data_IF_796871500675
#
_entry.id   IF_796871500675
#
_cell.length_a   1.000
_cell.length_b   1.000
_cell.length_c   1.000
_cell.angle_alpha   90.00
_cell.angle_beta   90.00
_cell.angle_gamma   90.00
#
_symmetry.space_group_name_H-M   'P 1'
#
loop_
_entity.id
_entity.type
_entity.pdbx_description
1 polymer ?
#
# COMPACT_ATOMS: atom_id res chain seq x y z
N UNK A 1 -29.67 52.48 -32.57
CA UNK A 1 -28.70 51.62 -34.00
C UNK A 1 -27.81 50.56 -33.08
N UNK A 2 -27.52 49.08 -33.03
CA UNK A 2 -28.28 48.98 -34.04
C UNK A 2 -27.20 46.91 -33.63
N UNK A 3 -28.06 46.18 -33.58
CA UNK A 3 -27.87 44.33 -33.34
C UNK A 3 -26.91 44.42 -32.38
N UNK A 4 -26.88 42.96 -32.00
CA UNK A 4 -27.12 41.72 -32.48
C UNK A 4 -26.97 40.94 -31.64
N UNK A 5 -28.09 39.77 -31.32
CA UNK A 5 -27.90 38.73 -30.39
C UNK A 5 -27.45 37.92 -30.93
N UNK A 6 -26.55 36.93 -30.44
CA UNK A 6 -26.10 35.66 -30.87
C UNK A 6 -26.00 34.47 -29.89
N UNK A 7 -27.05 33.46 -29.85
CA UNK A 7 -27.49 32.63 -29.78
C UNK A 7 -26.56 31.67 -30.07
N UNK A 8 -25.38 30.82 -29.42
CA UNK A 8 -25.02 29.29 -30.08
C UNK A 8 -25.01 28.79 -28.73
N UNK A 9 -25.38 27.64 -28.44
CA UNK A 9 -25.57 26.27 -29.29
C UNK A 9 -24.97 24.96 -28.71
N UNK A 10 -24.93 24.21 -27.70
CA UNK A 10 -24.48 23.26 -27.61
C UNK A 10 -25.09 22.24 -26.43
N UNK A 11 -26.56 21.68 -26.80
CA UNK A 11 -25.98 20.09 -27.41
C UNK A 11 -25.30 19.20 -26.30
N UNK A 12 -26.90 18.33 -25.08
CA UNK A 12 -27.20 17.02 -25.46
C UNK A 12 -26.11 16.14 -25.11
N UNK A 13 -26.02 15.69 -24.32
CA UNK A 13 -25.48 14.20 -24.44
C UNK A 13 -26.52 13.49 -22.58
N UNK A 14 -27.54 13.11 -23.05
CA UNK A 14 -28.65 12.18 -22.05
C UNK A 14 -27.71 11.05 -22.60
N UNK A 15 -27.47 10.17 -21.86
CA UNK A 15 -27.55 8.50 -22.23
C UNK A 15 -27.10 8.07 -20.64
N UNK A 16 -28.42 7.41 -19.84
CA UNK A 16 -29.14 6.26 -20.05
C UNK A 16 -28.88 5.19 -18.62
N UNK A 17 -29.30 5.30 -17.88
CA UNK A 17 -30.23 4.55 -17.33
C UNK A 17 -29.59 3.13 -17.30
N UNK A 18 -28.34 2.31 -16.25
CA UNK A 18 -28.36 0.81 -16.20
C UNK A 18 -29.03 0.57 -14.53
N UNK A 19 -30.32 0.18 -14.42
CA UNK A 19 -30.91 -0.63 -12.83
C UNK A 19 -30.34 -1.85 -13.06
N UNK A 20 -30.15 -2.67 -11.82
CA UNK A 20 -30.40 -3.92 -11.19
C UNK A 20 -29.29 -4.85 -12.21
N UNK A 21 -28.21 -4.52 -11.41
CA UNK A 21 -27.37 -6.22 -10.93
C UNK A 21 -27.83 -6.90 -9.91
N UNK A 22 -29.14 -7.65 -10.09
CA UNK A 22 -29.34 -8.57 -9.11
C UNK A 22 -28.63 -9.80 -9.10
N UNK A 23 -28.15 -9.48 -8.05
CA UNK A 23 -26.89 -11.00 -8.28
C UNK A 23 -28.32 -12.25 -7.42
N UNK A 24 -28.34 -13.27 -8.05
CA UNK A 24 -29.20 -14.56 -7.69
C UNK A 24 -28.95 -15.00 -6.16
N UNK A 25 -29.96 -14.98 -5.55
CA UNK A 25 -29.16 -16.36 -4.40
C UNK A 25 -29.12 -17.44 -4.01
N UNK A 26 -28.35 -18.24 -4.22
CA UNK A 26 -28.31 -19.53 -4.37
C UNK A 26 -29.83 -20.69 -3.42
N UNK A 27 -29.97 -21.00 -4.35
CA UNK A 27 -30.93 -22.02 -3.31
C UNK A 27 -30.69 -22.60 -2.78
N UNK A 28 -31.84 -22.86 -1.44
CA UNK A 28 -31.62 -23.75 -0.06
C UNK A 28 -31.70 -24.75 -0.55
N UNK A 29 -30.45 -25.50 -0.32
CA UNK A 29 -30.25 -27.38 -0.30
C UNK A 29 -30.92 -27.75 1.23
N UNK A 30 -32.21 -28.42 1.36
CA UNK A 30 -32.25 -29.20 2.13
C UNK A 30 -31.76 -30.33 2.53
N UNK A 31 -30.51 -30.34 3.38
CA UNK A 31 -30.19 -31.46 3.78
C UNK A 31 -30.78 -32.97 4.59
N UNK A 32 -31.14 -33.87 3.29
CA UNK A 32 -32.32 -34.81 3.92
C UNK A 32 -31.36 -35.90 5.28
N UNK A 33 -32.15 -36.33 5.60
CA UNK A 33 -31.89 -37.12 7.24
C UNK A 33 -32.18 -38.28 6.11
N UNK A 34 -30.86 -39.26 6.53
CA UNK A 34 -31.29 -40.59 6.48
C UNK A 34 -31.64 -41.00 7.38
N UNK A 35 -33.33 -41.68 7.55
CA UNK A 35 -33.67 -42.64 7.88
C UNK A 35 -33.56 -43.82 7.91
N UNK A 36 -32.71 -44.89 8.68
CA UNK A 36 -32.70 -46.11 7.46
C UNK A 36 -32.64 -47.04 9.19
N UNK A 37 -34.37 -47.31 8.76
CA UNK A 37 -34.89 -48.40 8.42
C UNK A 37 -34.37 -49.75 8.73
N UNK A 38 -34.59 -50.77 9.88
CA UNK A 38 -35.19 -51.69 9.84
C UNK A 38 -33.88 -53.04 10.01
N UNK A 39 -33.76 -53.66 10.73
CA UNK A 39 -33.57 -55.11 11.06
C UNK A 39 -34.10 -54.99 12.64
N UNK A 40 -34.57 -55.78 13.24
CA UNK A 40 -35.78 -57.02 14.13
C UNK A 40 -34.63 -58.10 14.11
N UNK A 41 -34.02 -58.62 15.09
CA UNK A 41 -34.51 -59.36 15.42
C UNK A 41 -34.06 -59.75 17.46
N UNK A 42 -35.49 -59.30 17.91
CA UNK A 42 -36.03 -60.32 18.94
C UNK A 42 -34.39 -61.25 19.92
N UNK A 43 -34.77 -60.40 21.18
CA UNK A 43 -35.75 -61.08 22.63
C UNK A 43 -34.73 -62.29 22.96
N UNK A 44 -34.70 -62.88 24.35
CA UNK A 44 -35.39 -62.60 25.26
C UNK A 44 -33.85 -62.90 26.62
N UNK A 45 -34.42 -62.39 27.51
CA UNK A 45 -33.65 -62.84 28.81
C UNK A 45 -34.58 -63.60 29.83
N UNK A 46 -34.09 -64.10 30.64
CA UNK A 46 -33.37 -64.10 31.87
C UNK A 46 -33.68 -65.24 32.39
N UNK A 47 -32.74 -66.09 33.08
CA UNK A 47 -33.34 -66.92 34.18
C UNK A 47 -32.22 -67.27 35.32
N UNK A 48 -32.01 -66.41 36.28
CA UNK A 48 -33.15 -66.72 37.73
C UNK A 48 -32.81 -67.73 38.53
N UNK A 49 -32.30 -68.46 39.20
CA UNK A 49 -31.95 -69.37 40.30
C UNK A 49 -31.27 -69.40 41.08
N UNK A 50 -31.01 -68.31 42.14
CA UNK A 50 -31.01 -69.10 43.62
C UNK A 50 -30.18 -69.87 44.22
N UNK A 51 -29.33 -69.87 45.36
CA UNK A 51 -28.68 -70.41 46.21
C UNK A 51 -29.64 -71.56 46.89
N UNK A 52 -29.05 -72.48 47.55
CA UNK A 52 -28.25 -72.65 48.39
C UNK A 52 -27.20 -73.48 49.42
N UNK A 53 -26.26 -72.89 49.81
CA UNK A 53 -25.42 -73.82 51.11
C UNK A 53 -27.11 -73.95 51.67
N UNK A 54 -26.58 -75.79 52.60
CA UNK A 54 -25.01 -75.73 53.62
C UNK A 54 -24.95 -77.35 53.82
N UNK A 55 -24.05 -77.16 54.24
CA UNK A 55 -23.45 -77.94 55.53
C UNK A 55 -24.04 -79.60 55.54
N UNK A 56 -23.08 -80.44 56.05
CA UNK A 56 -23.55 -81.70 57.13
C UNK A 56 -22.16 -82.80 57.06
N UNK A 57 -21.34 -82.96 57.54
CA UNK A 57 -21.16 -83.83 58.24
C UNK A 57 -21.37 -85.79 58.03
N UNK A 58 -19.49 -85.92 57.88
CA UNK A 58 -19.32 -87.17 57.66
C UNK A 58 -17.66 -87.34 58.55
N UNK A 59 -16.94 -88.58 58.69
CA UNK A 59 -17.88 -89.30 59.76
C UNK A 59 -17.03 -89.21 61.31
N UNK A 60 -17.55 -88.67 62.14
CA UNK A 60 -16.57 -89.26 63.33
C UNK A 60 -17.21 -89.23 64.68
N UNK A 61 -17.27 -90.42 65.22
CA UNK A 61 -16.80 -91.53 66.26
C UNK A 61 -17.58 -91.01 67.83
N UNK A 62 -18.32 -91.94 68.42
CA UNK A 62 -17.97 -92.11 69.65
C UNK A 62 -19.57 -93.71 69.85
N UNK A 63 -18.70 -94.71 70.01
CA UNK A 63 -18.22 -95.36 71.26
C UNK A 63 -19.63 -95.78 72.31
N UNK A 64 -18.97 -97.07 72.74
CA UNK A 64 -20.76 -97.04 73.70
C UNK A 64 -21.62 -98.33 72.82
N UNK A 65 -21.61 -99.43 72.64
CA UNK A 65 -21.76 -100.63 73.97
C UNK A 65 -20.59 -101.71 73.30
N UNK A 66 -19.09 -101.42 74.37
CA UNK A 66 -18.65 -102.79 74.44
C UNK A 66 -18.99 -103.44 75.87
N UNK A 67 -19.49 -104.62 75.82
CA UNK A 67 -20.09 -105.21 77.17
C UNK A 67 -20.50 -107.24 76.57
N UNK A 68 -20.80 -107.79 75.36
CA UNK A 68 -20.80 -108.73 74.65
C UNK A 68 -19.55 -109.07 74.03
N UNK A 69 -18.40 -108.73 73.73
CA UNK A 69 -17.38 -109.12 72.64
C UNK A 69 -16.68 -110.31 72.62
N UNK A 70 -16.70 -110.84 74.30
CA UNK A 70 -16.09 -112.17 74.81
C UNK A 70 -16.81 -113.87 74.44
N UNK A 71 -18.32 -113.26 74.46
CA UNK A 71 -19.19 -114.57 74.02
C UNK A 71 -19.50 -114.39 72.17
N UNK A 72 -19.60 -112.97 71.91
CA UNK A 72 -19.94 -113.18 70.66
C UNK A 72 -18.65 -112.99 69.39
N UNK A 73 -17.59 -113.12 70.10
CA UNK A 73 -16.20 -113.27 69.70
C UNK A 73 -16.11 -115.26 69.73
N UNK A 74 -16.76 -115.75 70.12
CA UNK A 74 -16.62 -117.26 70.72
C UNK A 74 -17.82 -117.75 69.83
N UNK A 75 -18.88 -116.95 70.08
CA UNK A 75 -20.25 -117.45 68.55
C UNK A 75 -19.73 -116.82 66.81
N UNK A 76 -18.53 -115.66 67.00
CA UNK A 76 -18.63 -115.14 65.68
C UNK A 76 -17.48 -116.55 65.53
N UNK A 77 -16.36 -117.12 66.49
CA UNK A 77 -15.79 -117.98 65.66
C UNK A 77 -16.36 -119.29 65.36
N UNK A 78 -17.68 -119.29 65.84
CA UNK A 78 -18.18 -120.75 65.50
C UNK A 78 -19.39 -120.62 63.80
N UNK A 79 -19.90 -119.46 63.98
CA UNK A 79 -20.38 -118.97 62.71
C UNK A 79 -19.53 -118.75 61.80
N UNK A 80 -18.21 -118.04 62.23
CA UNK A 80 -17.24 -118.16 60.90
C UNK A 80 -16.99 -119.49 59.88
N UNK A 81 -17.44 -120.52 61.18
CA UNK A 81 -16.94 -121.43 60.56
C UNK A 81 -18.01 -122.79 60.14
N UNK A 82 -19.42 -122.22 59.63
CA UNK A 82 -20.10 -122.73 58.95
C UNK A 82 -20.24 -122.70 57.62
N UNK A 83 -20.13 -123.53 56.78
CA UNK A 83 -20.28 -123.49 55.27
C UNK A 83 -21.32 -122.10 54.90
N UNK A 84 -22.21 -121.75 55.38
CA UNK A 84 -22.96 -120.41 55.00
C UNK A 84 -22.02 -119.48 55.80
N UNK A 85 -21.28 -119.01 56.02
CA UNK A 85 -20.93 -117.85 56.93
C UNK A 85 -19.32 -118.03 55.86
N UNK A 86 -18.83 -119.18 54.93
CA UNK A 86 -17.59 -119.12 54.06
C UNK A 86 -18.45 -118.99 52.76
N UNK A 87 -19.75 -118.99 52.35
CA UNK A 87 -20.36 -118.58 51.13
C UNK A 87 -20.93 -117.09 50.99
N UNK A 88 -21.40 -116.77 52.53
CA UNK A 88 -21.50 -115.11 52.55
C UNK A 88 -20.37 -114.29 52.72
N UNK A 89 -19.10 -114.83 53.15
CA UNK A 89 -17.90 -113.99 52.65
C UNK A 89 -17.40 -114.74 51.44
N UNK A 90 -17.17 -115.41 50.80
CA UNK A 90 -17.17 -115.26 49.22
C UNK A 90 -18.05 -114.56 48.62
N UNK A 91 -19.19 -114.03 49.06
CA UNK A 91 -19.90 -113.21 48.09
C UNK A 91 -19.95 -111.55 48.55
N UNK A 92 -19.47 -111.57 49.66
CA UNK A 92 -18.88 -110.24 50.28
C UNK A 92 -17.42 -109.86 49.14
N UNK A 93 -16.45 -111.15 49.86
CA UNK A 93 -15.30 -110.63 48.56
C UNK A 93 -15.47 -110.29 47.13
N UNK A 94 -16.53 -110.99 46.87
CA UNK A 94 -16.95 -111.05 45.00
C UNK A 94 -17.85 -109.82 45.27
N UNK A 95 -18.44 -109.18 45.97
CA UNK A 95 -19.35 -107.93 45.94
C UNK A 95 -17.88 -106.67 46.16
N UNK A 96 -16.96 -107.18 46.85
CA UNK A 96 -16.10 -106.02 46.97
C UNK A 96 -15.24 -105.97 45.84
N UNK A 97 -14.96 -106.84 45.50
CA UNK A 97 -13.83 -106.88 43.74
C UNK A 97 -14.85 -106.63 42.55
N UNK A 98 -16.31 -106.61 42.41
CA UNK A 98 -17.16 -105.85 41.86
C UNK A 98 -16.96 -104.50 41.82
N UNK A 99 -16.95 -104.20 43.51
CA UNK A 99 -17.07 -103.00 43.26
C UNK A 99 -16.18 -102.00 43.13
N UNK A 100 -15.09 -102.89 43.39
CA UNK A 100 -13.74 -101.96 42.98
C UNK A 100 -13.38 -102.06 41.30
N UNK A 101 -14.16 -103.08 40.88
CA UNK A 101 -13.63 -103.15 39.13
C UNK A 101 -14.73 -102.21 38.99
N UNK A 102 -15.91 -101.87 39.18
CA UNK A 102 -16.92 -100.83 38.72
C UNK A 102 -16.34 -99.67 39.10
N UNK A 103 -15.76 -99.73 40.39
CA UNK A 103 -14.78 -98.07 40.62
C UNK A 103 -13.85 -97.72 39.56
N UNK A 104 -13.00 -98.62 39.30
CA UNK A 104 -11.66 -98.61 38.46
C UNK A 104 -12.86 -97.73 37.15
N UNK A 105 -14.07 -98.45 36.71
CA UNK A 105 -14.37 -98.29 35.27
C UNK A 105 -14.61 -96.36 35.46
N UNK A 106 -15.35 -96.72 36.25
CA UNK A 106 -15.72 -95.03 36.62
C UNK A 106 -14.97 -94.22 36.62
N UNK A 107 -13.95 -94.51 37.41
CA UNK A 107 -12.75 -93.46 37.52
C UNK A 107 -11.93 -93.13 35.91
N UNK A 108 -11.95 -94.22 35.72
CA UNK A 108 -11.49 -94.56 33.41
C UNK A 108 -12.29 -93.67 32.56
N UNK A 109 -13.56 -93.72 32.72
CA UNK A 109 -14.44 -93.40 32.12
C UNK A 109 -15.03 -91.35 32.58
N UNK A 110 -14.34 -91.15 33.97
CA UNK A 110 -14.54 -89.75 34.44
C UNK A 110 -13.34 -89.25 34.26
N UNK A 111 -12.07 -89.78 34.09
CA UNK A 111 -10.81 -89.52 33.57
C UNK A 111 -10.69 -88.73 31.70
N UNK A 112 -10.97 -89.61 31.06
CA UNK A 112 -11.32 -89.90 29.89
C UNK A 112 -12.54 -88.52 29.57
N UNK A 113 -13.72 -88.84 30.00
CA UNK A 113 -15.00 -87.48 30.16
C UNK A 113 -14.14 -85.80 30.09
N UNK A 114 -13.51 -86.12 31.51
CA UNK A 114 -12.38 -84.87 31.85
C UNK A 114 -11.22 -84.38 30.57
N UNK A 115 -10.78 -85.58 30.40
CA UNK A 115 -9.42 -85.33 29.35
C UNK A 115 -10.41 -84.69 27.77
N UNK A 116 -11.16 -85.00 27.81
CA UNK A 116 -12.30 -84.63 26.35
C UNK A 116 -12.44 -83.18 26.45
N UNK A 117 -13.29 -83.19 27.63
CA UNK A 117 -13.95 -81.64 28.12
C UNK A 117 -12.36 -80.60 28.48
N UNK A 118 -11.35 -80.98 28.32
CA UNK A 118 -10.41 -80.39 28.62
C UNK A 118 -9.71 -79.69 27.40
N UNK A 119 -9.78 -80.79 26.36
CA UNK A 119 -9.39 -80.73 25.00
C UNK A 119 -10.40 -79.32 24.07
N UNK A 120 -11.61 -79.68 24.55
CA UNK A 120 -12.48 -78.84 24.13
C UNK A 120 -12.54 -78.11 24.06
N UNK A 121 -12.15 -77.54 25.56
CA UNK A 121 -12.54 -76.06 26.40
C UNK A 121 -11.21 -75.43 25.76
N UNK A 122 -9.72 -76.06 25.80
CA UNK A 122 -9.01 -75.39 25.00
C UNK A 122 -9.01 -74.70 23.77
N UNK A 123 -9.59 -75.66 22.57
CA UNK A 123 -10.29 -75.49 21.67
C UNK A 123 -11.35 -74.46 21.16
N UNK A 124 -11.99 -74.10 22.03
CA UNK A 124 -12.53 -72.88 22.35
C UNK A 124 -12.24 -71.63 22.59
N UNK A 125 -11.34 -71.95 24.04
CA UNK A 125 -10.65 -70.65 23.91
C UNK A 125 -9.41 -70.22 22.44
N UNK A 126 -8.79 -71.10 22.08
CA UNK A 126 -8.11 -70.54 20.69
C UNK A 126 -8.99 -69.92 19.35
N UNK A 127 -9.83 -70.35 19.56
CA UNK A 127 -11.34 -70.13 18.82
C UNK A 127 -11.59 -68.70 19.47
N UNK A 128 -11.94 -68.30 20.43
CA UNK A 128 -12.16 -67.23 20.98
C UNK A 128 -11.27 -66.06 20.85
N UNK A 129 -9.45 -66.41 21.52
CA UNK A 129 -8.58 -65.64 21.21
C UNK A 129 -8.21 -65.15 19.68
N UNK A 130 -8.61 -66.07 18.66
CA UNK A 130 -8.19 -65.87 17.20
C UNK A 130 -9.60 -65.05 17.32
N UNK A 131 -10.62 -65.31 17.41
CA UNK A 131 -11.76 -64.25 16.68
C UNK A 131 -11.77 -62.77 17.59
N UNK A 132 -10.68 -62.85 18.55
CA UNK A 132 -10.39 -61.24 19.46
C UNK A 132 -9.09 -60.91 18.59
N UNK A 133 -8.24 -61.59 18.06
CA UNK A 133 -7.24 -60.92 17.58
C UNK A 133 -7.45 -60.38 16.03
N UNK A 134 -8.42 -60.89 15.42
CA UNK A 134 -8.99 -60.70 13.98
C UNK A 134 -10.02 -59.50 14.16
N UNK A 135 -10.80 -58.99 15.10
CA UNK A 135 -11.46 -57.73 15.67
C UNK A 135 -10.66 -56.51 16.17
N UNK A 136 -9.71 -57.52 16.96
CA UNK A 136 -8.54 -55.95 17.42
C UNK A 136 -7.98 -55.43 16.06
N UNK A 137 -7.39 -55.95 15.13
CA UNK A 137 -6.65 -56.18 13.93
C UNK A 137 -7.66 -55.01 13.24
N UNK A 138 -9.36 -55.30 12.86
CA UNK A 138 -10.14 -54.75 12.30
C UNK A 138 -10.47 -53.52 12.94
N UNK A 139 -10.44 -53.95 14.20
CA UNK A 139 -10.95 -52.02 14.85
C UNK A 139 -9.23 -51.21 14.65
N UNK A 140 -7.99 -51.48 15.13
CA UNK A 140 -7.02 -50.82 14.64
C UNK A 140 -6.53 -50.10 13.21
N UNK A 141 -7.11 -51.07 12.24
CA UNK A 141 -7.33 -50.42 10.82
C UNK A 141 -8.45 -49.39 10.51
N UNK A 142 -9.93 -49.19 11.55
CA UNK A 142 -10.69 -48.24 11.44
C UNK A 142 -10.14 -46.89 12.24
N UNK A 143 -9.10 -47.03 13.60
CA UNK A 143 -8.81 -45.89 14.32
C UNK A 143 -7.53 -45.90 13.47
N UNK A 144 -6.67 -46.53 12.60
CA UNK A 144 -5.71 -45.79 11.50
C UNK A 144 -6.70 -44.63 10.47
N UNK A 145 -7.61 -45.02 9.99
CA UNK A 145 -8.44 -44.75 9.20
C UNK A 145 -8.92 -42.96 9.40
N UNK A 146 -9.46 -43.54 10.81
CA UNK A 146 -10.07 -42.26 11.54
C UNK A 146 -9.19 -41.00 11.63
N UNK A 147 -7.84 -41.22 12.05
CA UNK A 147 -6.62 -40.87 12.67
C UNK A 147 -6.26 -39.81 11.40
N UNK A 148 -6.31 -40.62 10.17
CA UNK A 148 -5.71 -39.90 8.79
C UNK A 148 -6.94 -38.59 8.32
N UNK A 149 -8.18 -38.90 8.47
CA UNK A 149 -9.08 -38.30 8.15
C UNK A 149 -9.26 -37.09 9.14
N UNK A 150 -8.83 -37.57 10.15
CA UNK A 150 -8.98 -36.27 11.18
C UNK A 150 -7.75 -35.52 10.90
N UNK A 151 -6.63 -35.91 10.70
CA UNK A 151 -5.11 -35.01 9.72
C UNK A 151 -6.34 -34.59 8.77
N UNK A 152 -6.44 -34.97 7.90
CA UNK A 152 -6.94 -34.04 6.85
C UNK A 152 -7.76 -33.02 7.27
N UNK A 153 -8.63 -33.59 7.73
CA UNK A 153 -9.47 -32.50 8.44
C UNK A 153 -9.19 -31.30 9.14
N UNK A 154 -8.06 -31.30 9.70
CA UNK A 154 -7.14 -30.20 10.47
C UNK A 154 -6.57 -29.60 9.49
N UNK A 155 -5.88 -30.45 8.70
CA UNK A 155 -5.28 -29.74 7.39
C UNK A 155 -6.09 -28.79 6.47
N UNK A 156 -7.49 -29.12 6.27
CA UNK A 156 -8.45 -28.30 5.52
C UNK A 156 -9.03 -26.75 6.67
N UNK A 157 -9.01 -27.26 7.91
CA UNK A 157 -9.72 -25.96 8.71
C UNK A 157 -8.25 -25.28 9.05
N UNK A 158 -7.19 -25.85 8.70
CA UNK A 158 -6.28 -24.39 8.76
C UNK A 158 -5.90 -23.79 7.81
N UNK A 159 -6.32 -24.13 6.41
CA UNK A 159 -6.17 -23.83 5.42
C UNK A 159 -7.39 -22.62 4.88
N UNK A 160 -8.69 -22.98 6.11
CA UNK A 160 -9.64 -22.18 5.45
C UNK A 160 -10.10 -20.75 6.42
N UNK A 161 -8.91 -21.14 7.63
CA UNK A 161 -8.65 -20.13 8.84
C UNK A 161 -7.63 -19.03 8.06
N UNK A 162 -6.67 -19.75 7.23
CA UNK A 162 -5.92 -18.66 6.85
C UNK A 162 -6.52 -17.75 5.24
N UNK A 163 -7.32 -18.15 4.57
CA UNK A 163 -8.05 -18.17 3.60
C UNK A 163 -9.40 -16.66 3.74
N UNK A 164 -9.85 -17.27 5.20
CA UNK A 164 -10.87 -16.24 6.13
C UNK A 164 -9.34 -15.05 6.36
N UNK A 165 -8.68 -14.97 7.09
CA UNK A 165 -7.72 -14.11 7.38
C UNK A 165 -7.16 -13.43 6.10
N UNK A 166 -7.11 -13.67 4.79
CA UNK A 166 -7.24 -13.41 3.37
C UNK A 166 -8.31 -12.45 3.11
N UNK A 167 -9.31 -12.80 3.26
CA UNK A 167 -10.98 -12.31 2.63
C UNK A 167 -10.88 -11.09 3.95
N UNK A 168 -10.39 -11.11 5.05
CA UNK A 168 -10.90 -10.37 5.55
C UNK A 168 -9.62 -8.94 5.45
N UNK A 169 -8.08 -9.70 5.60
CA UNK A 169 -7.45 -8.12 5.08
C UNK A 169 -7.85 -7.64 3.39
N UNK A 170 -8.42 -8.56 2.13
CA UNK A 170 -8.90 -8.14 1.00
C UNK A 170 -9.93 -6.51 1.60
N UNK A 171 -10.88 -7.06 2.33
CA UNK A 171 -12.16 -6.30 2.86
C UNK A 171 -11.49 -5.33 3.23
N UNK A 172 -10.53 -4.94 4.11
CA UNK A 172 -9.75 -3.96 5.00
C UNK A 172 -9.42 -3.42 3.99
N UNK A 173 -8.62 -3.87 2.82
CA UNK A 173 -7.61 -2.57 1.60
C UNK A 173 -8.66 -2.29 1.02
N UNK A 174 -10.06 -3.22 0.76
CA UNK A 174 -10.70 -2.43 -0.26
C UNK A 174 -11.56 -1.43 0.27
N UNK A 175 -11.87 -1.27 1.64
CA UNK A 175 -12.39 -0.32 2.42
C UNK A 175 -11.54 1.24 2.46
N UNK A 176 -10.26 0.70 2.75
CA UNK A 176 -9.28 1.76 3.11
C UNK A 176 -9.38 2.37 1.44
N UNK A 177 -8.88 1.65 0.02
CA UNK A 177 -9.00 1.98 -0.80
C UNK A 177 -10.20 3.13 -1.28
N UNK A 178 -11.14 2.39 -1.18
CA UNK A 178 -13.00 3.41 -1.42
C UNK A 178 -12.50 4.79 -0.57
N UNK A 179 -11.88 4.64 0.99
CA UNK A 179 -12.04 5.75 1.74
C UNK A 179 -10.78 6.83 0.90
N UNK A 180 -9.87 6.20 0.83
CA UNK A 180 -8.84 7.27 -0.17
C UNK A 180 -9.26 7.71 -1.78
N UNK A 181 -10.05 6.97 -2.19
CA UNK A 181 -10.59 7.38 -3.30
C UNK A 181 -11.34 8.40 -3.37
N UNK A 182 -11.97 8.34 -2.29
CA UNK A 182 -13.27 9.11 -1.15
C UNK A 182 -12.41 10.44 -1.01
N UNK A 183 -11.13 10.91 -0.27
CA UNK A 183 -11.06 11.92 -0.08
C UNK A 183 -9.99 12.25 -1.35
N UNK A 184 -9.59 11.57 -1.81
CA UNK A 184 -9.00 12.15 -3.24
C UNK A 184 -10.12 12.59 -4.40
N UNK A 185 -11.33 12.14 -4.48
CA UNK A 185 -11.93 12.96 -5.42
C UNK A 185 -12.76 14.30 -4.52
N UNK A 186 -12.40 14.71 -2.83
CA UNK A 186 -13.17 15.65 -2.34
C UNK A 186 -12.12 16.59 -2.97
N UNK A 187 -11.08 16.60 -3.24
CA UNK A 187 -9.74 17.32 -3.25
C UNK A 187 -9.52 17.79 -4.29
N UNK A 188 -10.02 17.15 -5.72
CA UNK A 188 -10.37 16.93 -6.78
C UNK A 188 -11.03 18.25 -7.09
N UNK A 189 -12.48 18.37 -6.54
CA UNK A 189 -13.53 18.62 -6.31
C UNK A 189 -13.79 19.85 -5.80
N UNK A 190 -12.18 20.24 -4.82
CA UNK A 190 -12.15 21.71 -4.17
C UNK A 190 -11.32 22.16 -5.15
N UNK A 191 -10.46 21.64 -5.88
CA UNK A 191 -9.30 22.61 -6.47
C UNK A 191 -10.25 23.17 -7.98
N UNK A 192 -10.75 22.05 -8.31
CA UNK A 192 -12.00 22.38 -9.78
C UNK A 192 -12.79 23.78 -9.41
N UNK A 193 -12.91 23.63 -8.22
CA UNK A 193 -13.83 25.04 -7.65
C UNK A 193 -12.89 26.10 -7.81
N UNK A 194 -12.00 25.98 -6.81
CA UNK A 194 -10.86 27.17 -6.72
C UNK A 194 -10.44 27.92 -8.38
N UNK A 195 -9.99 27.02 -8.74
CA UNK A 195 -9.81 27.21 -10.35
C UNK A 195 -10.62 27.79 -11.23
N UNK A 196 -11.82 27.56 -10.37
CA UNK A 196 -13.52 28.24 -12.05
C UNK A 196 -13.62 29.57 -10.84
N UNK A 197 -13.69 29.85 -9.80
CA UNK A 197 -13.92 31.08 -8.80
C UNK A 197 -12.49 31.94 -9.24
N UNK A 198 -11.00 31.08 -9.63
CA UNK A 198 -9.82 32.27 -9.87
C UNK A 198 -10.59 32.95 -11.78
N UNK A 199 -10.93 31.91 -12.21
CA UNK A 199 -11.31 31.59 -13.38
C UNK A 199 -12.18 33.30 -13.84
N UNK A 200 -13.49 32.55 -13.22
CA UNK A 200 -14.66 33.61 -13.13
C UNK A 200 -13.84 35.23 -12.29
N UNK A 201 -13.26 35.27 -11.57
CA UNK A 201 -12.47 36.37 -11.20
C UNK A 201 -11.21 37.62 -12.19
N UNK A 202 -10.45 36.43 -12.69
CA UNK A 202 -10.30 37.19 -13.96
C UNK A 202 -10.83 37.87 -15.15
N UNK A 203 -11.55 37.14 -15.79
CA UNK A 203 -12.91 37.65 -16.69
C UNK A 203 -13.67 38.88 -15.61
N UNK A 204 -14.38 39.15 -14.57
CA UNK A 204 -14.61 39.91 -13.68
C UNK A 204 -13.56 41.55 -13.97
N UNK A 205 -11.96 41.08 -13.44
CA UNK A 205 -11.09 42.61 -13.96
C UNK A 205 -10.88 42.15 -15.71
N UNK A 206 -10.90 41.51 -16.61
CA UNK A 206 -11.07 41.89 -18.07
C UNK A 206 -12.11 42.64 -18.33
N UNK A 207 -13.12 42.31 -17.99
CA UNK A 207 -14.63 43.22 -18.25
C UNK A 207 -14.53 44.72 -17.51
N UNK A 208 -13.26 44.59 -15.55
CA UNK A 208 -13.65 45.60 -15.42
C UNK A 208 -12.98 46.92 -16.05
N UNK A 209 -11.87 46.24 -16.60
CA UNK A 209 -10.27 46.91 -17.52
C UNK A 209 -11.18 47.11 -18.52
N UNK A 210 -11.75 46.50 -19.46
CA UNK A 210 -12.66 46.92 -21.01
C UNK A 210 -13.76 47.91 -20.74
N UNK A 211 -14.70 47.56 -19.49
CA UNK A 211 -15.62 49.04 -19.17
C UNK A 211 -14.69 50.62 -18.93
N UNK A 212 -13.68 50.43 -18.33
CA UNK A 212 -12.79 51.73 -17.77
C UNK A 212 -11.69 51.81 -19.40
N UNK A 213 -12.22 51.39 -20.01
CA UNK A 213 -11.14 51.88 -21.65
C UNK A 213 -12.71 52.24 -22.08
N UNK A 214 -13.95 51.59 -22.33
CA UNK A 214 -14.56 52.17 -22.96
C UNK A 214 -15.23 53.69 -22.37
N UNK A 215 -15.26 53.50 -21.21
CA UNK A 215 -16.02 55.15 -20.59
C UNK A 215 -14.56 56.05 -20.63
N UNK A 216 -13.68 55.76 -20.57
CA UNK A 216 -12.48 57.03 -21.10
C UNK A 216 -12.81 57.19 -22.53
N UNK A 217 -13.10 56.49 -23.17
CA UNK A 217 -13.31 55.92 -25.02
C UNK A 217 -14.32 57.27 -25.41
N UNK A 218 -15.36 57.16 -24.11
CA UNK A 218 -16.45 57.81 -24.53
C UNK A 218 -16.22 59.36 -24.09
N UNK A 219 -15.82 59.57 -22.52
CA UNK A 219 -14.88 61.19 -22.51
C UNK A 219 -14.40 61.59 -23.41
N UNK A 220 -13.44 61.35 -24.05
CA UNK A 220 -12.88 61.78 -25.01
C UNK A 220 -13.65 62.21 -26.47
N UNK A 221 -14.61 61.30 -26.68
CA UNK A 221 -15.79 61.56 -27.84
C UNK A 221 -16.29 63.18 -27.26
N UNK A 222 -16.65 62.54 -26.10
CA UNK A 222 -17.66 63.88 -25.19
C UNK A 222 -16.72 64.79 -25.52
N UNK A 223 -15.70 65.05 -24.66
CA UNK A 223 -14.41 65.95 -24.93
C UNK A 223 -14.37 67.10 -26.56
N UNK A 224 -14.12 65.77 -27.60
CA UNK A 224 -13.75 66.31 -28.92
C UNK A 224 -15.20 66.80 -29.29
N UNK A 225 -16.06 66.36 -28.91
CA UNK A 225 -17.88 67.12 -29.21
C UNK A 225 -17.99 68.66 -28.67
N UNK A 226 -17.53 68.90 -27.98
CA UNK A 226 -17.41 69.84 -27.11
C UNK A 226 -16.63 71.47 -27.62
N UNK A 227 -15.35 70.49 -27.88
CA UNK A 227 -14.47 70.97 -28.74
C UNK A 227 -14.44 71.77 -29.84
N UNK A 228 -15.30 70.66 -30.96
CA UNK A 228 -16.21 70.72 -32.18
C UNK A 228 -17.14 71.95 -32.04
N UNK A 229 -17.89 71.92 -31.31
CA UNK A 229 -18.77 72.97 -30.72
C UNK A 229 -18.21 74.54 -30.31
N UNK A 230 -17.74 74.36 -29.86
CA UNK A 230 -17.34 75.69 -29.08
C UNK A 230 -16.02 76.41 -30.52
N UNK A 231 -15.34 75.74 -31.26
CA UNK A 231 -14.71 75.65 -32.50
C UNK A 231 -15.42 76.58 -33.56
N UNK A 232 -16.51 76.19 -33.84
CA UNK A 232 -17.81 76.11 -34.47
C UNK A 232 -18.50 77.58 -34.13
N UNK A 233 -18.65 77.93 -32.55
CA UNK A 233 -19.27 79.18 -32.67
C UNK A 233 -18.54 80.22 -32.66
N UNK A 234 -17.01 80.00 -31.86
CA UNK A 234 -15.69 80.71 -32.39
C UNK A 234 -15.65 81.23 -34.07
N UNK A 235 -15.77 80.13 -34.88
CA UNK A 235 -15.75 80.49 -36.16
C UNK A 235 -16.63 81.13 -36.64
N UNK A 236 -18.21 81.69 -36.07
CA UNK A 236 -19.71 81.90 -36.57
C UNK A 236 -18.71 83.59 -35.96
N UNK A 237 -18.50 83.31 -34.84
CA UNK A 237 -18.09 84.78 -34.34
C UNK A 237 -17.58 85.32 -34.95
N UNK A 238 -16.46 84.79 -35.61
CA UNK A 238 -15.18 85.44 -36.53
C UNK A 238 -15.15 85.93 -38.02
N UNK A 239 -16.28 85.11 -37.88
CA UNK A 239 -16.82 85.57 -39.61
C UNK A 239 -17.68 86.19 -39.39
N UNK A 240 -18.60 86.78 -38.44
CA UNK A 240 -19.44 87.86 -37.59
C UNK A 240 -18.94 89.52 -38.32
N UNK A 241 -17.96 89.58 -36.93
CA UNK A 241 -16.38 90.54 -36.93
C UNK A 241 -16.29 90.64 -38.07
N UNK A 242 -15.55 89.59 -39.18
CA UNK A 242 -15.13 90.02 -40.28
C UNK A 242 -15.96 90.57 -41.45
N UNK A 243 -17.15 90.50 -41.15
CA UNK A 243 -18.29 91.04 -41.94
C UNK A 243 -18.67 92.41 -41.61
N UNK A 244 -18.03 92.19 -40.03
CA UNK A 244 -18.56 93.93 -39.58
C UNK A 244 -17.61 94.53 -39.55
N UNK A 245 -16.61 94.22 -39.36
CA UNK A 245 -15.10 95.21 -39.38
C UNK A 245 -14.89 95.57 -40.49
N UNK A 246 -14.24 97.61 -40.60
CA UNK A 246 -14.28 98.14 -41.50
C UNK A 246 -12.76 97.79 -41.70
N UNK A 247 -12.01 97.92 -43.02
CA UNK A 247 -11.11 97.25 -43.86
C UNK A 247 -9.66 97.79 -42.75
N UNK A 248 -9.28 96.80 -42.01
CA UNK A 248 -8.12 97.04 -41.97
C UNK A 248 -6.94 97.40 -42.72
N UNK A 249 -6.21 98.08 -42.17
CA UNK A 249 -5.08 98.77 -43.33
C UNK A 249 -4.08 97.42 -43.21
N UNK A 250 -3.82 97.49 -44.80
CA UNK A 250 -2.77 96.50 -44.70
C UNK A 250 -0.94 96.31 -43.67
N UNK A 251 -1.01 97.07 -43.22
CA UNK A 251 0.14 97.81 -42.67
C UNK A 251 -0.17 97.18 -41.24
N UNK A 252 -1.33 97.33 -40.66
CA UNK A 252 -1.90 97.15 -39.23
C UNK A 252 -2.34 95.56 -39.00
N UNK A 253 -2.27 94.81 -40.21
CA UNK A 253 -2.47 93.58 -40.26
C UNK A 253 -0.61 92.82 -39.90
N UNK A 254 -0.58 93.22 -41.35
CA UNK A 254 1.29 92.70 -41.39
C UNK A 254 2.42 93.08 -40.07
N UNK A 255 1.69 93.92 -39.46
CA UNK A 255 2.51 94.34 -38.29
C UNK A 255 2.10 93.47 -37.04
N UNK A 256 1.13 93.36 -37.20
CA UNK A 256 0.39 91.72 -35.76
C UNK A 256 0.58 90.79 -36.45
N UNK A 257 0.67 90.34 -37.40
CA UNK A 257 1.45 88.94 -38.28
C UNK A 257 2.87 89.02 -37.87
N UNK A 258 3.48 89.79 -38.28
CA UNK A 258 5.00 89.81 -37.13
C UNK A 258 4.96 89.29 -36.39
N UNK A 259 4.25 90.24 -35.47
CA UNK A 259 4.34 90.33 -33.89
C UNK A 259 3.91 89.05 -33.33
N UNK A 260 2.68 88.00 -33.88
CA UNK A 260 2.18 87.31 -33.81
C UNK A 260 3.50 85.81 -33.92
N UNK A 261 4.24 85.97 -35.42
CA UNK A 261 4.97 85.15 -35.71
C UNK A 261 6.76 84.83 -34.75
N UNK A 262 6.46 86.37 -33.86
CA UNK A 262 7.64 86.47 -33.08
C UNK A 262 7.37 85.92 -31.88
N UNK A 263 6.34 85.71 -31.15
CA UNK A 263 5.59 85.19 -29.85
C UNK A 263 5.25 83.93 -30.76
N UNK A 264 4.44 83.12 -31.68
CA UNK A 264 4.97 82.02 -31.86
C UNK A 264 6.05 81.43 -31.72
N UNK A 265 7.21 81.93 -32.32
CA UNK A 265 8.81 81.27 -32.65
C UNK A 265 8.85 81.10 -30.99
N UNK A 266 9.46 82.18 -30.36
CA UNK A 266 9.04 82.21 -29.02
C UNK A 266 8.52 80.74 -28.01
N UNK A 267 6.90 81.06 -28.58
CA UNK A 267 6.21 80.19 -27.83
C UNK A 267 6.99 78.40 -28.04
N UNK A 268 7.39 78.55 -29.21
CA UNK A 268 7.92 76.95 -29.94
C UNK A 268 9.31 77.10 -29.07
N UNK A 269 9.75 77.67 -29.16
CA UNK A 269 11.35 77.74 -28.29
C UNK A 269 11.18 77.50 -26.54
N UNK A 270 10.05 78.16 -26.26
CA UNK A 270 9.84 77.94 -24.47
C UNK A 270 9.15 76.23 -24.96
N UNK A 271 8.57 76.30 -25.78
CA UNK A 271 7.96 74.57 -25.22
C UNK A 271 9.22 73.16 -25.74
N UNK A 272 10.39 74.06 -26.76
CA UNK A 272 11.13 72.92 -26.32
C UNK A 272 12.20 72.65 -25.31
N UNK A 273 12.26 74.35 -25.04
CA UNK A 273 12.85 74.13 -23.74
C UNK A 273 12.27 73.69 -22.58
N UNK A 274 11.08 73.59 -22.28
CA UNK A 274 10.25 73.14 -21.34
C UNK A 274 10.31 71.50 -21.40
N UNK A 275 10.54 70.51 -22.82
CA UNK A 275 10.78 69.60 -22.84
C UNK A 275 11.94 69.08 -22.38
N UNK A 276 13.03 69.98 -22.84
CA UNK A 276 14.36 69.87 -22.65
C UNK A 276 14.92 69.49 -20.69
N UNK A 277 14.54 70.22 -20.56
CA UNK A 277 14.43 70.65 -18.93
C UNK A 277 13.56 69.40 -18.13
N UNK A 278 12.40 69.35 -18.83
CA UNK A 278 11.74 68.22 -18.09
C UNK A 278 12.33 66.60 -18.47
N UNK A 279 12.76 66.61 -19.41
CA UNK A 279 13.95 65.39 -20.06
C UNK A 279 14.80 64.84 -19.26
N UNK A 280 16.05 66.33 -19.34
CA UNK A 280 16.98 66.28 -18.33
C UNK A 280 16.56 65.93 -16.51
N UNK A 281 15.79 66.42 -16.03
CA UNK A 281 15.21 66.55 -14.57
C UNK A 281 14.55 64.25 -14.77
N UNK A 282 14.15 63.88 -15.78
CA UNK A 282 14.14 62.88 -15.69
C UNK A 282 14.65 61.72 -15.46
N UNK A 283 15.86 61.98 -16.62
CA UNK A 283 17.07 61.34 -16.55
C UNK A 283 17.97 61.57 -15.22
N UNK A 284 18.24 63.06 -14.52
CA UNK A 284 18.79 63.14 -13.30
C UNK A 284 18.06 62.48 -12.56
N UNK A 285 16.97 62.26 -12.25
CA UNK A 285 16.07 61.44 -11.39
C UNK A 285 16.45 60.09 -11.62
N UNK A 286 16.88 59.42 -12.58
CA UNK A 286 16.43 58.16 -12.85
C UNK A 286 18.14 57.60 -12.78
N UNK A 287 19.36 58.53 -12.72
CA UNK A 287 20.59 58.98 -12.48
C UNK A 287 20.71 58.51 -10.89
N UNK A 288 20.14 59.51 -10.48
CA UNK A 288 19.94 59.51 -8.85
C UNK A 288 19.42 58.17 -8.03
N UNK A 289 18.42 57.50 -8.57
CA UNK A 289 18.25 56.06 -8.62
C UNK A 289 18.83 55.30 -8.52
N UNK A 290 19.53 55.61 -9.86
CA UNK A 290 20.68 53.88 -10.29
C UNK A 290 22.02 54.06 -9.35
N UNK A 291 21.96 55.83 -9.05
CA UNK A 291 23.39 55.39 -7.77
C UNK A 291 22.95 54.82 -6.46
N UNK A 292 21.84 55.66 -5.99
CA UNK A 292 21.14 54.78 -4.43
C UNK A 292 20.68 53.24 -4.61
N UNK A 293 20.37 52.40 -6.20
CA UNK A 293 20.08 51.34 -5.91
C UNK A 293 21.99 51.16 -6.38
N UNK A 294 22.60 51.62 -7.05
CA UNK A 294 24.35 51.06 -7.03
C UNK A 294 24.96 50.96 -5.43
N UNK A 295 24.91 52.14 -4.64
CA UNK A 295 25.55 52.10 -3.36
C UNK A 295 24.62 51.07 -2.39
N UNK A 296 23.36 50.87 -2.41
CA UNK A 296 22.65 50.21 -1.53
C UNK A 296 23.29 48.22 -2.20
N UNK A 297 23.65 48.29 -3.00
CA UNK A 297 24.18 46.76 -3.83
C UNK A 297 25.97 46.58 -3.24
N UNK A 298 26.36 48.25 -3.48
CA UNK A 298 27.57 47.87 -2.71
C UNK A 298 27.99 47.96 -1.66
N UNK A 299 26.94 48.58 -0.65
CA UNK A 299 26.84 47.92 0.75
C UNK A 299 26.52 46.48 0.80
N UNK A 300 25.44 46.13 0.80
CA UNK A 300 25.25 44.71 0.37
C UNK A 300 26.28 43.59 0.04
N UNK A 301 27.11 44.23 -1.01
CA UNK A 301 28.19 43.06 -1.42
C UNK A 301 29.51 43.41 -0.19
N UNK A 302 29.68 44.65 0.45
CA UNK A 302 31.03 44.44 1.22
C UNK A 302 30.09 43.69 2.52
N UNK A 303 29.16 43.97 2.84
CA UNK A 303 28.17 42.93 3.83
C UNK A 303 28.82 41.56 3.66
N UNK A 304 27.99 40.88 2.37
CA UNK A 304 28.60 39.94 2.15
C UNK A 304 29.77 39.35 2.12
N UNK A 305 30.66 40.11 1.65
CA UNK A 305 32.15 39.44 1.71
C UNK A 305 32.47 39.73 3.10
N UNK A 306 32.18 40.40 4.37
CA UNK A 306 32.80 40.89 5.48
C UNK A 306 32.32 39.43 6.28
N UNK A 307 30.53 39.16 5.89
CA UNK A 307 30.14 37.59 6.27
C UNK A 307 30.73 36.77 5.87
N UNK A 308 31.63 36.19 4.41
CA UNK A 308 32.06 35.75 3.78
C UNK A 308 33.48 35.26 4.89
N UNK A 309 34.23 36.64 4.86
CA UNK A 309 35.19 36.75 5.65
C UNK A 309 35.08 36.07 7.24
N UNK A 310 33.78 36.24 7.54
CA UNK A 310 33.90 35.87 9.21
C UNK A 310 33.66 34.62 9.41
N UNK A 311 33.32 34.35 8.25
CA UNK A 311 32.56 32.09 7.92
C UNK A 311 34.05 31.82 7.90
N UNK A 312 34.75 32.23 6.72
CA UNK A 312 35.84 31.69 6.37
C UNK A 312 37.25 31.82 7.65
N UNK A 313 37.09 32.50 8.46
CA UNK A 313 37.72 32.53 10.06
C UNK A 313 37.46 31.62 10.79
N UNK A 314 36.02 31.38 11.05
CA UNK A 314 35.58 30.17 11.37
C UNK A 314 35.48 29.08 11.09
N UNK A 315 35.28 28.86 9.42
CA UNK A 315 35.81 27.39 8.90
C UNK A 315 37.17 27.48 9.72
N UNK A 316 38.48 28.18 9.60
CA UNK A 316 39.70 27.83 9.62
C UNK A 316 39.62 27.83 11.01
N UNK A 317 39.32 28.42 12.13
CA UNK A 317 39.64 28.30 13.60
C UNK A 317 38.48 26.59 13.70
N UNK A 318 37.39 26.44 13.31
CA UNK A 318 37.35 24.57 13.40
C UNK A 318 38.03 23.90 12.64
N UNK A 319 38.60 23.94 11.45
CA UNK A 319 39.47 23.06 11.18
C UNK A 319 40.72 23.33 12.00
N UNK A 320 41.37 24.23 13.19
CA UNK A 320 42.20 24.36 14.11
C UNK A 320 41.18 23.26 14.73
N UNK A 321 40.49 23.42 15.41
CA UNK A 321 40.05 22.74 16.64
C UNK A 321 40.11 21.63 15.44
N UNK A 322 39.67 21.35 15.16
CA UNK A 322 39.37 19.80 14.48
C UNK A 322 40.90 18.99 14.13
N UNK A 323 41.82 20.00 13.24
CA UNK A 323 43.27 19.17 13.81
C UNK A 323 43.17 18.68 15.26
N UNK A 324 43.05 19.90 16.33
CA UNK A 324 43.76 19.44 17.72
C UNK A 324 43.13 18.10 17.76
N UNK A 325 41.67 18.19 18.04
CA UNK A 325 40.59 16.96 17.76
C UNK A 325 41.24 15.86 17.42
N UNK A 326 41.32 15.84 16.52
CA UNK A 326 41.92 14.55 15.74
C UNK A 326 43.18 14.13 16.36
N UNK A 327 44.29 15.20 16.67
CA UNK A 327 45.44 14.67 17.59
C UNK A 327 45.22 14.48 18.83
N UNK A 328 44.25 15.17 19.64
CA UNK A 328 43.58 14.30 20.55
C UNK A 328 42.92 12.66 20.24
N UNK A 329 42.02 12.58 18.85
CA UNK A 329 41.90 11.74 18.90
C UNK A 329 43.13 10.54 18.54
N UNK A 330 43.97 10.96 17.16
CA UNK A 330 45.27 10.13 17.40
C UNK A 330 46.11 9.89 18.67
N UNK A 331 46.16 10.56 20.07
CA UNK A 331 46.92 10.10 21.07
C UNK A 331 46.15 9.48 21.63
N UNK A 332 44.63 9.44 21.51
CA UNK A 332 43.48 8.39 22.77
C UNK A 332 43.81 7.14 21.54
N UNK A 333 43.59 7.09 20.52
CA UNK A 333 43.81 6.31 19.46
C UNK A 333 45.37 5.78 19.07
N UNK A 334 46.26 6.63 19.58
CA UNK A 334 47.31 5.31 20.00
C UNK A 334 47.93 5.03 21.53
N UNK A 335 46.69 5.37 22.39
CA UNK A 335 47.03 4.62 23.58
C UNK A 335 45.69 3.68 23.36
N UNK A 336 44.91 3.37 22.72
CA UNK A 336 44.19 2.41 22.44
C UNK A 336 44.85 1.37 21.18
N UNK A 337 45.72 1.88 20.54
CA UNK A 337 46.39 1.00 19.59
C UNK A 337 47.87 0.87 20.45
N UNK A 338 47.99 0.81 21.40
CA UNK A 338 48.90 -0.37 22.41
C UNK A 338 48.20 -1.43 23.30
N UNK A 339 46.97 -1.34 22.77
CA UNK A 339 45.74 -2.67 23.31
C UNK A 339 45.13 -3.25 21.77
N UNK A 340 45.38 -2.67 21.28
CA UNK A 340 44.86 -3.39 19.41
C UNK A 340 46.09 -3.94 19.30
N UNK A 341 47.03 -4.63 19.28
CA UNK A 341 48.32 -5.29 18.77
C UNK A 341 47.71 -6.85 19.06
N UNK A 342 46.87 -7.55 18.02
CA UNK A 342 46.17 -8.51 17.61
C UNK A 342 44.89 -8.77 17.44
N UNK A 343 45.33 -9.14 15.95
CA UNK A 343 44.09 -9.64 14.70
C UNK A 343 43.59 -7.59 14.11
N UNK A 344 43.68 -7.68 12.69
CA UNK A 344 44.10 -9.05 11.85
C UNK A 344 43.96 -8.42 10.58
N UNK A 345 45.25 -8.31 9.94
CA UNK A 345 45.45 -8.73 8.60
C UNK A 345 44.43 -8.94 7.52
N UNK A 346 44.64 -8.20 6.42
CA UNK A 346 44.05 -8.10 5.24
C UNK A 346 42.76 -7.27 4.58
N UNK A 347 42.71 -6.47 3.97
CA UNK A 347 43.61 -7.00 2.68
C UNK A 347 43.26 -5.24 2.15
N UNK A 348 44.62 -4.95 1.67
CA UNK A 348 44.96 -4.12 0.50
C UNK A 348 44.59 -2.70 -0.10
N UNK A 349 45.39 -1.83 -0.51
CA UNK A 349 45.89 -1.02 -0.89
C UNK A 349 44.94 -0.74 -2.10
N UNK A 350 45.18 1.09 -2.52
CA UNK A 350 46.08 1.56 -2.69
C UNK A 350 45.67 3.12 -3.07
N UNK A 351 47.20 3.94 -3.49
CA UNK A 351 47.31 5.06 -3.71
C UNK A 351 46.26 6.52 -3.40
N UNK A 352 46.93 7.47 -2.48
CA UNK A 352 47.97 8.17 -2.57
C UNK A 352 47.78 9.05 -3.57
N UNK A 353 47.92 10.28 -3.57
CA UNK A 353 48.64 11.20 -4.66
C UNK A 353 46.77 12.23 -4.59
N UNK A 354 46.29 13.25 -4.27
CA UNK A 354 47.11 14.64 -4.18
C UNK A 354 47.46 15.32 -5.22
N UNK A 355 47.24 16.83 -4.62
CA UNK A 355 47.52 17.76 -5.91
C UNK A 355 46.05 18.97 -6.07
N UNK A 356 45.83 19.93 -5.22
CA UNK A 356 45.60 21.37 -5.97
C UNK A 356 44.23 21.09 -6.54
N UNK A 357 43.24 22.13 -6.53
CA UNK A 357 42.30 23.11 -7.23
C UNK A 357 42.85 23.05 -8.57
N UNK A 358 41.88 22.39 -9.67
CA UNK A 358 41.32 23.64 -10.60
C UNK A 358 39.70 23.73 -10.42
N UNK A 359 39.72 24.82 -10.87
CA UNK A 359 38.28 25.26 -12.08
C UNK A 359 37.92 24.08 -12.83
N UNK A 360 36.79 23.82 -12.41
CA UNK A 360 36.18 22.99 -13.66
C UNK A 360 34.85 23.62 -14.73
N UNK A 361 36.00 24.48 -15.34
CA UNK A 361 35.69 24.73 -16.75
C UNK A 361 36.04 23.58 -17.98
N UNK A 362 35.39 23.02 -18.62
CA UNK A 362 35.44 22.89 -19.61
C UNK A 362 36.32 21.19 -19.76
N UNK A 363 35.72 20.34 -19.57
CA UNK A 363 35.23 19.00 -20.63
C UNK A 363 34.34 18.46 -20.55
N UNK A 364 33.17 19.34 -21.10
CA UNK A 364 32.10 18.81 -22.01
C UNK A 364 32.92 18.06 -23.18
N UNK A 365 32.95 17.25 -23.86
CA UNK A 365 32.99 16.94 -25.43
C UNK A 365 32.65 17.68 -26.23
N UNK A 366 33.93 18.61 -26.44
CA UNK A 366 33.19 19.69 -27.62
C UNK A 366 32.15 19.46 -28.60
N UNK A 367 31.93 18.16 -28.85
CA UNK A 367 30.95 18.04 -29.69
C UNK A 367 30.01 18.49 -28.73
N UNK A 368 29.70 18.00 -27.29
CA UNK A 368 28.44 17.87 -26.70
C UNK A 368 28.59 19.52 -26.69
N UNK A 369 29.68 20.37 -26.12
CA UNK A 369 29.29 21.84 -26.16
C UNK A 369 28.95 22.66 -27.80
N UNK A 370 29.43 22.36 -28.61
CA UNK A 370 28.84 22.47 -29.43
C UNK A 370 27.29 22.43 -30.06
N UNK A 371 26.53 21.27 -29.14
CA UNK A 371 25.57 21.05 -29.61
C UNK A 371 24.61 21.79 -29.19
N UNK A 372 24.93 21.97 -27.22
CA UNK A 372 24.00 22.94 -26.66
C UNK A 372 24.08 24.21 -26.95
N UNK A 373 25.30 24.81 -27.89
CA UNK A 373 25.24 26.10 -27.76
C UNK A 373 24.42 26.39 -29.36
N UNK A 374 24.48 25.27 -29.99
CA UNK A 374 23.55 25.32 -31.03
C UNK A 374 21.75 25.34 -30.91
N UNK A 375 21.59 24.53 -29.52
CA UNK A 375 20.26 24.72 -29.22
C UNK A 375 19.99 26.19 -28.90
N UNK A 376 20.76 26.77 -28.11
CA UNK A 376 20.98 27.98 -27.84
C UNK A 376 20.35 29.13 -28.46
N UNK A 377 21.35 28.97 -29.72
CA UNK A 377 21.71 29.73 -30.78
C UNK A 377 20.05 29.73 -31.73
N UNK A 378 19.47 28.51 -32.04
CA UNK A 378 18.52 28.50 -32.81
C UNK A 378 16.94 28.75 -31.63
N UNK A 379 16.97 28.09 -30.61
CA UNK A 379 15.92 29.02 -29.49
C UNK A 379 15.72 30.51 -29.42
N UNK A 380 16.66 31.00 -29.58
CA UNK A 380 16.67 32.36 -29.87
C UNK A 380 16.57 33.13 -31.12
N UNK A 381 17.17 32.36 -32.29
CA UNK A 381 16.74 32.68 -33.32
C UNK A 381 15.32 32.24 -34.03
N UNK A 382 14.19 31.13 -33.29
CA UNK A 382 13.18 30.94 -33.08
C UNK A 382 12.14 32.31 -32.35
N UNK A 383 12.44 33.07 -31.12
CA UNK A 383 12.12 33.69 -30.85
C UNK A 383 12.15 35.33 -31.16
N UNK A 384 13.49 35.51 -31.79
CA UNK A 384 13.41 36.65 -32.23
C UNK A 384 12.11 36.32 -33.64
N UNK A 385 12.35 35.48 -34.82
CA UNK A 385 11.42 35.25 -35.86
C UNK A 385 10.30 35.62 -35.35
N UNK A 386 9.59 35.00 -33.88
CA UNK A 386 8.46 35.20 -34.04
C UNK A 386 7.82 36.24 -33.34
N UNK A 387 8.89 36.70 -32.30
CA UNK A 387 9.10 38.04 -31.58
C UNK A 387 8.90 39.63 -32.78
N UNK A 388 10.00 39.50 -33.63
CA UNK A 388 10.10 40.73 -35.03
C UNK A 388 9.28 40.83 -36.01
N UNK A 389 8.76 39.62 -36.21
CA UNK A 389 7.78 39.33 -37.46
C UNK A 389 6.75 40.18 -37.28
N UNK A 390 6.14 41.06 -36.37
CA UNK A 390 5.12 41.53 -36.01
C UNK A 390 3.70 40.64 -36.65
N UNK A 391 3.64 39.42 -36.52
CA UNK A 391 2.69 38.90 -36.28
C UNK A 391 2.59 37.97 -38.05
N UNK A 392 3.89 38.02 -39.07
CA UNK A 392 3.54 37.81 -39.77
C UNK A 392 4.25 36.25 -40.37
N UNK A 393 5.11 35.75 -39.06
CA UNK A 393 5.68 34.38 -38.71
C UNK A 393 4.68 34.01 -37.32
N UNK A 394 3.89 33.66 -37.39
CA UNK A 394 3.34 32.57 -36.16
C UNK A 394 4.05 31.39 -36.09
N UNK A 395 4.03 30.83 -34.71
CA UNK A 395 4.02 29.58 -34.37
C UNK A 395 3.86 28.35 -35.19
N UNK A 396 3.08 28.46 -35.65
CA UNK A 396 2.30 27.49 -37.08
C UNK A 396 3.56 27.77 -38.46
N UNK A 397 3.74 28.68 -38.17
CA UNK A 397 4.98 29.13 -40.24
C UNK A 397 5.59 28.36 -40.22
N UNK A 398 5.83 27.62 -41.43
CA UNK A 398 6.89 26.34 -41.93
C UNK A 398 8.03 26.94 -41.62
N UNK A 399 8.27 28.37 -40.86
CA UNK A 399 9.99 28.68 -41.39
C UNK A 399 9.80 27.81 -39.54
N UNK A 400 8.97 28.66 -38.86
CA UNK A 400 9.37 28.03 -36.91
C UNK A 400 9.24 26.35 -36.96
N UNK A 401 8.31 25.89 -37.73
CA UNK A 401 7.72 24.02 -37.76
C UNK A 401 9.60 23.50 -38.41
N UNK A 402 10.56 24.27 -39.05
CA UNK A 402 10.90 24.10 -39.41
C UNK A 402 12.71 23.91 -38.31
N UNK A 403 12.70 24.96 -37.56
CA UNK A 403 13.59 25.62 -36.58
C UNK A 403 13.17 24.12 -35.13
N UNK A 404 11.68 24.34 -34.76
CA UNK A 404 11.61 23.26 -33.99
C UNK A 404 12.13 22.01 -34.11
N UNK A 405 11.87 21.20 -35.20
CA UNK A 405 11.82 20.64 -36.12
C UNK A 405 13.34 19.96 -35.85
N UNK A 406 14.68 21.55 -35.99
CA UNK A 406 16.29 21.11 -36.26
C UNK A 406 16.56 21.44 -34.56
N UNK A 407 15.59 21.75 -33.75
CA UNK A 407 16.10 22.00 -32.17
C UNK A 407 15.73 20.38 -31.68
N UNK A 408 14.82 19.90 -32.01
CA UNK A 408 14.33 18.71 -31.66
C UNK A 408 15.48 17.81 -31.90
N UNK A 409 15.73 17.69 -33.24
CA UNK A 409 16.92 16.97 -33.81
C UNK A 409 17.80 16.80 -32.98
N UNK A 410 18.70 18.01 -32.53
CA UNK A 410 19.51 18.13 -31.77
C UNK A 410 19.48 17.98 -30.52
N UNK A 411 17.93 17.89 -29.55
CA UNK A 411 17.79 17.40 -28.32
C UNK A 411 18.17 16.27 -28.46
N UNK A 412 17.67 14.96 -29.60
CA UNK A 412 17.80 14.08 -29.42
C UNK A 412 19.10 14.06 -29.38
N UNK A 413 20.35 14.16 -30.46
CA UNK A 413 21.60 13.81 -30.20
C UNK A 413 22.10 14.04 -29.31
N UNK A 414 21.44 15.51 -28.65
CA UNK A 414 22.21 15.17 -26.90
C UNK A 414 21.76 14.12 -25.94
N UNK A 415 20.55 13.87 -25.90
CA UNK A 415 20.09 12.72 -25.50
C UNK A 415 20.70 11.30 -26.03
N UNK A 416 20.73 10.76 -26.94
CA UNK A 416 22.11 9.82 -27.67
C UNK A 416 23.30 10.19 -27.12
N UNK A 417 23.72 11.00 -26.63
CA UNK A 417 25.44 11.22 -26.20
C UNK A 417 25.30 11.49 -24.32
N UNK A 418 23.78 10.87 -23.98
CA UNK A 418 23.73 10.58 -22.25
C UNK A 418 24.09 11.74 -21.46
N UNK A 419 23.77 12.62 -22.02
CA UNK A 419 23.28 13.57 -21.40
C UNK A 419 22.16 14.07 -20.82
N UNK A 420 21.79 13.19 -19.40
CA UNK A 420 20.41 12.97 -18.85
C UNK A 420 20.21 14.31 -17.66
N UNK A 421 19.50 14.85 -17.80
CA UNK A 421 18.99 15.75 -16.82
C UNK A 421 20.23 17.01 -16.28
N UNK A 422 19.75 18.17 -17.66
CA UNK A 422 19.65 19.27 -17.62
C UNK A 422 18.15 19.98 -17.38
N UNK A 423 17.90 20.34 -16.48
CA UNK A 423 16.55 21.14 -16.17
C UNK A 423 16.76 22.45 -16.64
N UNK A 424 16.69 22.76 -17.86
CA UNK A 424 16.62 24.11 -18.01
C UNK A 424 15.09 23.65 -18.55
N UNK A 425 14.61 24.99 -17.44
CA UNK A 425 13.41 25.47 -17.52
C UNK A 425 12.38 25.90 -18.83
N UNK A 426 11.85 25.62 -19.16
CA UNK A 426 10.54 26.07 -20.20
C UNK A 426 10.37 27.63 -19.62
#
# INVERSE_FOLDING_TARGET
MSGTSSSLGRQSRQSQDSPGRSTPQPPLCPVPVPTVSQASNQLPSPIETQEPTPSVSAPTGRRVEEGFSNAAASIANNVRQTVEYRAAWDLELWRAIQASKLRQQLETQKKKALTELSRLVKTREQQAVAGLEMREQEVSRREQRLAEEEKQMERRKWRLVEMEKDVRLLRQQLVDARRRAGTDAKVEVRRAKEDADHAIELQEQRVQAAEAQAKRADERLQQAQRDYLALSEEFHRFRTRELTSPPEKLSTVEARMRSEFVMEQQNLQDRLERRHQERLQQVEDRCSRLQEENSRLTELSIRRKEQLRRSADEIDRLKQLNRELEERLRKVGQKSLSIDSAADVKERKRCQRGVASPSLEAQTDPDIAALVREVERLRSERRIIVETSAGALDEDSDVVRSLDKRINDILDQLRAHGTVSCSIAV
#
